data_IF_072294301653
#
_entry.id   IF_072294301653
#
_cell.length_a   1.000
_cell.length_b   1.000
_cell.length_c   1.000
_cell.angle_alpha   90.00
_cell.angle_beta   90.00
_cell.angle_gamma   90.00
#
_symmetry.space_group_name_H-M   'P 1'
#
loop_
_entity.id
_entity.type
_entity.pdbx_description
1 polymer ?
#
# COMPACT_ATOMS: atom_id res chain seq x y z
N UNK A 1 15.38 3.93 -17.27
CA UNK A 1 16.85 3.78 -17.02
C UNK A 1 17.98 4.49 -17.94
N UNK A 2 17.13 4.82 -19.18
CA UNK A 2 17.97 5.59 -20.00
C UNK A 2 18.38 7.00 -19.68
N UNK A 3 17.69 7.60 -18.12
CA UNK A 3 18.02 8.85 -17.66
C UNK A 3 19.16 8.42 -16.36
N UNK A 4 19.17 7.70 -15.87
CA UNK A 4 20.32 7.37 -14.62
C UNK A 4 21.35 6.59 -14.80
N UNK A 5 22.91 7.20 -15.21
CA UNK A 5 23.77 7.03 -15.52
C UNK A 5 24.45 5.24 -14.78
N UNK A 6 23.71 5.37 -13.61
CA UNK A 6 23.59 4.14 -12.48
C UNK A 6 23.84 2.59 -13.03
N UNK A 7 22.17 2.84 -14.10
CA UNK A 7 21.89 1.60 -14.42
C UNK A 7 22.46 1.36 -15.60
N UNK A 8 22.71 -0.17 -15.78
CA UNK A 8 23.06 -0.86 -17.19
C UNK A 8 21.98 -1.80 -17.72
N UNK A 9 22.13 -2.82 -18.59
CA UNK A 9 21.33 -3.38 -19.06
C UNK A 9 21.91 -4.60 -18.21
N UNK A 10 20.44 -5.47 -17.82
CA UNK A 10 20.43 -6.56 -16.55
C UNK A 10 20.41 -6.47 -15.65
N UNK A 11 20.71 -4.82 -15.00
CA UNK A 11 20.48 -4.31 -13.55
C UNK A 11 19.16 -4.60 -12.71
N UNK A 12 19.31 -5.24 -11.54
CA UNK A 12 17.85 -5.01 -11.18
C UNK A 12 17.69 -3.28 -10.57
N UNK A 13 16.11 -3.03 -10.47
CA UNK A 13 15.45 -1.76 -10.29
C UNK A 13 14.69 -1.81 -9.44
N UNK A 14 14.46 -1.09 -8.12
CA UNK A 14 12.77 -1.25 -7.69
C UNK A 14 11.96 -0.44 -8.41
N UNK A 15 10.57 -0.95 -9.21
CA UNK A 15 9.98 -0.56 -10.13
C UNK A 15 8.75 0.17 -9.25
N UNK A 16 8.50 -0.69 -8.18
CA UNK A 16 7.10 0.36 -6.90
C UNK A 16 7.46 -0.23 -5.66
N UNK A 17 6.60 0.28 -4.88
CA UNK A 17 6.50 0.30 -3.36
C UNK A 17 7.88 0.33 -2.80
N UNK A 18 8.58 0.00 -1.62
CA UNK A 18 9.68 0.08 -0.83
C UNK A 18 10.48 0.40 -1.48
N UNK A 19 10.73 -0.70 -2.52
CA UNK A 19 12.13 -1.14 -3.16
C UNK A 19 12.45 0.24 -4.16
N UNK A 20 11.04 1.08 -4.91
CA UNK A 20 11.27 2.09 -5.37
C UNK A 20 11.93 3.38 -4.77
N UNK A 21 10.92 3.31 -3.29
CA UNK A 21 10.92 4.42 -2.62
C UNK A 21 12.31 4.69 -2.02
N UNK A 22 13.28 3.64 -1.65
CA UNK A 22 14.67 3.28 -0.72
C UNK A 22 15.39 3.17 -1.90
N UNK A 23 15.38 3.03 -2.89
CA UNK A 23 16.26 2.06 -3.96
C UNK A 23 17.82 2.85 -3.51
N UNK A 24 17.98 4.24 -3.58
CA UNK A 24 19.54 4.79 -3.49
C UNK A 24 19.76 4.10 -2.37
N UNK A 25 18.77 3.67 -1.01
CA UNK A 25 19.42 3.17 -0.03
C UNK A 25 20.13 1.96 -0.35
N UNK A 26 18.84 1.11 -1.04
CA UNK A 26 19.27 -0.22 -1.13
C UNK A 26 20.58 -0.67 -2.17
N UNK A 27 20.60 -0.16 -2.91
CA UNK A 27 21.29 -0.88 -4.26
C UNK A 27 22.77 -0.35 -3.90
N UNK A 28 23.34 0.03 -2.81
CA UNK A 28 24.76 0.68 -2.39
C UNK A 28 25.18 1.00 -3.70
N UNK A 29 26.62 0.94 -3.67
CA UNK A 29 27.53 1.48 -5.15
C UNK A 29 28.39 0.39 -5.57
N UNK A 30 28.47 0.31 -7.22
CA UNK A 30 28.47 -0.33 -7.58
C UNK A 30 30.53 -0.15 -8.20
N UNK A 31 31.21 -1.64 -7.75
CA UNK A 31 32.29 -1.31 -8.35
C UNK A 31 32.59 -1.40 -9.21
N UNK A 32 34.36 -1.42 -9.46
CA UNK A 32 34.54 -1.59 -11.33
C UNK A 32 35.88 -2.62 -10.96
N UNK A 33 35.82 -3.14 -11.62
CA UNK A 33 37.14 -3.70 -11.96
C UNK A 33 37.73 -4.01 -13.79
N UNK A 34 38.98 -3.36 -13.40
CA UNK A 34 38.93 -3.58 -15.17
C UNK A 34 40.57 -4.72 -15.53
N UNK A 35 39.84 -5.23 -16.62
CA UNK A 35 40.64 -6.45 -16.81
C UNK A 35 41.00 -6.11 -18.23
N UNK A 36 42.66 -6.81 -17.98
CA UNK A 36 42.75 -6.82 -20.09
C UNK A 36 42.69 -8.36 -20.38
N UNK A 37 42.06 -8.06 -21.54
CA UNK A 37 41.38 -9.27 -22.17
C UNK A 37 42.34 -9.35 -23.83
N UNK A 38 42.50 -10.13 -24.47
CA UNK A 38 42.94 -11.06 -25.55
C UNK A 38 41.83 -10.36 -26.45
N UNK A 39 42.11 -10.74 -28.14
CA UNK A 39 41.56 -10.51 -28.94
C UNK A 39 40.07 -11.15 -29.08
N UNK A 40 40.08 -12.15 -28.67
CA UNK A 40 39.14 -12.99 -28.18
C UNK A 40 38.35 -13.19 -27.27
N UNK A 41 38.68 -11.62 -26.54
CA UNK A 41 37.60 -11.17 -25.20
C UNK A 41 37.73 -12.27 -23.79
N UNK A 42 39.24 -12.76 -23.53
CA UNK A 42 39.44 -13.64 -22.69
C UNK A 42 39.79 -13.08 -21.82
N UNK A 43 39.82 -12.60 -20.64
CA UNK A 43 40.57 -12.80 -19.31
C UNK A 43 42.18 -13.09 -19.65
N UNK A 44 42.94 -12.24 -19.16
CA UNK A 44 44.47 -12.02 -19.07
C UNK A 44 44.80 -11.31 -17.68
N UNK A 45 44.33 -11.02 -16.87
CA UNK A 45 44.70 -10.54 -15.74
C UNK A 45 44.06 -9.01 -15.31
N UNK A 46 44.45 -8.36 -14.21
CA UNK A 46 44.06 -7.24 -13.56
C UNK A 46 44.68 -6.38 -14.60
N UNK A 47 44.36 -5.36 -14.53
CA UNK A 47 45.16 -4.36 -15.15
C UNK A 47 45.58 -3.48 -14.27
N UNK A 48 47.21 -2.91 -14.82
CA UNK A 48 47.80 -2.77 -13.31
C UNK A 48 47.71 -3.20 -11.83
N UNK A 49 47.78 -4.45 -11.57
CA UNK A 49 47.56 -5.20 -10.41
C UNK A 49 46.12 -4.66 -9.54
N UNK A 50 45.30 -3.91 -10.64
CA UNK A 50 44.33 -3.90 -10.18
C UNK A 50 44.40 -2.55 -9.15
N UNK A 51 45.21 -1.53 -9.35
CA UNK A 51 45.28 -0.13 -9.17
C UNK A 51 44.07 0.62 -9.13
N UNK A 52 43.65 0.45 -10.22
CA UNK A 52 42.02 1.17 -10.56
C UNK A 52 40.52 0.46 -10.37
N UNK A 53 40.50 -0.36 -9.39
CA UNK A 53 39.61 -1.15 -8.86
C UNK A 53 38.75 -0.51 -7.71
N UNK A 54 37.99 -0.60 -8.09
CA UNK A 54 36.58 0.35 -6.92
C UNK A 54 36.30 -1.00 -6.32
N UNK A 55 35.98 -0.76 -5.00
CA UNK A 55 35.21 -1.91 -4.52
C UNK A 55 33.86 -1.73 -4.52
N UNK A 56 32.76 -2.60 -4.50
CA UNK A 56 31.38 -2.24 -4.10
C UNK A 56 31.37 -2.31 -3.06
N UNK A 57 29.80 -1.05 -2.84
CA UNK A 57 29.62 -1.35 -1.05
C UNK A 57 28.39 -1.32 -1.09
N UNK A 58 27.83 -2.12 -0.37
CA UNK A 58 26.32 -2.80 0.09
C UNK A 58 25.46 -1.76 0.28
N UNK A 59 24.61 -1.93 -0.22
CA UNK A 59 23.08 -1.03 0.16
C UNK A 59 23.20 -1.21 1.98
N UNK A 60 22.11 -0.51 2.16
CA UNK A 60 21.84 -0.37 3.60
C UNK A 60 20.45 -1.19 4.03
N UNK A 61 20.82 -2.00 4.67
CA UNK A 61 19.38 -2.68 5.54
C UNK A 61 17.91 -1.67 5.57
N UNK A 62 16.87 -2.04 5.49
CA UNK A 62 15.64 -1.45 5.70
C UNK A 62 15.12 -2.19 6.41
N UNK A 63 14.54 -1.56 7.73
CA UNK A 63 13.87 -2.09 9.05
C UNK A 63 12.29 -1.28 8.63
N UNK A 64 11.18 -2.08 8.48
CA UNK A 64 10.08 -1.83 8.31
C UNK A 64 9.37 -2.43 9.99
N UNK A 65 8.22 -1.69 9.87
CA UNK A 65 7.40 -1.91 11.23
C UNK A 65 6.56 -3.17 10.79
N UNK A 66 6.49 -3.88 9.70
CA UNK A 66 5.50 -4.95 9.49
C UNK A 66 6.10 -6.32 10.51
N UNK A 67 4.94 -6.91 11.47
CA UNK A 67 5.13 -8.07 12.38
C UNK A 67 5.00 -9.14 11.58
N UNK A 68 6.10 -9.88 10.87
CA UNK A 68 6.04 -11.22 10.26
C UNK A 68 4.73 -11.64 10.38
N UNK A 69 4.95 -12.62 11.94
CA UNK A 69 3.44 -13.21 12.11
C UNK A 69 2.64 -12.70 11.63
N UNK A 70 2.12 -11.81 12.36
CA UNK A 70 0.88 -10.96 11.59
C UNK A 70 0.28 -11.10 10.40
N UNK A 71 1.72 -10.40 9.79
CA UNK A 71 1.78 -10.49 8.10
C UNK A 71 1.03 -11.60 7.76
N UNK A 72 1.70 -12.58 7.68
CA UNK A 72 1.59 -14.06 7.00
C UNK A 72 0.18 -14.65 7.73
N UNK A 73 0.04 -14.47 9.23
CA UNK A 73 -1.70 -14.74 9.57
C UNK A 73 -3.23 -14.41 8.77
N UNK A 74 -2.81 -12.96 8.67
CA UNK A 74 -3.72 -11.81 7.57
C UNK A 74 -3.65 -12.43 6.12
N UNK A 75 -2.60 -13.15 5.29
CA UNK A 75 -2.61 -13.56 4.07
C UNK A 75 -3.25 -14.86 3.93
N UNK A 76 -2.99 -15.54 5.45
CA UNK A 76 -3.77 -16.74 5.39
C UNK A 76 -4.80 -16.54 5.31
N UNK A 77 -5.39 -15.27 6.13
CA UNK A 77 -7.09 -15.15 6.34
C UNK A 77 -7.50 -14.90 4.67
N UNK A 78 -6.71 -14.04 4.06
CA UNK A 78 -7.13 -13.94 2.87
C UNK A 78 -6.74 -14.62 1.59
N UNK A 79 -6.57 -16.12 2.78
CA UNK A 79 -6.10 -16.95 0.40
C UNK A 79 -7.84 -17.29 0.20
N UNK A 80 -7.68 -17.25 -1.15
CA UNK A 80 -9.21 -17.22 -1.99
C UNK A 80 -9.60 -16.28 -1.66
N UNK A 81 -9.49 -14.63 -1.26
CA UNK A 81 -10.07 -13.66 -1.43
C UNK A 81 -10.16 -12.34 -2.42
N UNK A 82 -10.49 -11.74 -2.55
CA UNK A 82 -10.37 -10.35 -2.97
C UNK A 82 -10.83 -8.97 -1.69
N UNK A 83 -9.68 -8.95 -1.47
CA UNK A 83 -9.65 -7.37 -0.75
C UNK A 83 -8.01 -6.88 0.07
N UNK A 84 -8.26 -6.24 0.87
CA UNK A 84 -7.07 -6.16 1.89
C UNK A 84 -7.22 -6.11 3.19
N UNK A 85 -6.33 -6.33 3.76
CA UNK A 85 -6.30 -6.06 5.36
C UNK A 85 -5.25 -4.87 5.53
N UNK A 86 -5.16 -4.21 6.72
CA UNK A 86 -4.42 -3.08 6.86
C UNK A 86 -4.38 -2.96 8.44
N UNK A 87 -3.38 -2.66 9.41
CA UNK A 87 -3.12 -2.90 10.66
C UNK A 87 -2.39 -1.95 11.02
N UNK A 88 -2.71 -0.63 11.96
CA UNK A 88 -2.22 0.15 12.51
C UNK A 88 -2.05 0.39 13.68
N UNK A 89 -0.92 0.81 14.16
CA UNK A 89 -0.83 1.04 15.40
C UNK A 89 -1.09 2.14 15.89
N UNK A 90 -2.44 2.63 16.80
CA UNK A 90 -2.80 4.26 16.97
C UNK A 90 -1.82 5.44 17.31
N UNK A 91 -1.07 5.04 18.10
CA UNK A 91 -0.39 5.66 19.13
C UNK A 91 0.74 6.28 18.51
N UNK A 92 1.25 5.23 17.20
CA UNK A 92 2.66 5.54 16.42
C UNK A 92 2.92 5.98 15.44
N UNK A 93 1.37 5.62 14.88
CA UNK A 93 1.48 5.78 13.00
C UNK A 93 1.62 4.12 12.53
N UNK A 94 2.82 3.73 13.26
CA UNK A 94 3.14 2.10 12.55
C UNK A 94 2.31 1.30 11.73
N UNK A 95 2.85 0.72 11.04
CA UNK A 95 2.21 -0.43 9.84
C UNK A 95 2.24 -1.89 10.41
N UNK A 96 1.96 -2.20 11.31
CA UNK A 96 1.94 -3.50 11.33
C UNK A 96 1.60 -4.78 10.60
N UNK A 97 0.67 -4.73 9.93
CA UNK A 97 0.31 -5.69 8.81
C UNK A 97 -0.28 -4.66 7.12
N UNK A 98 -0.02 -5.12 6.19
CA UNK A 98 -0.13 -3.93 4.94
C UNK A 98 -0.48 -5.42 4.10
N UNK A 99 -2.00 -6.02 3.74
CA UNK A 99 -2.04 -7.10 3.00
C UNK A 99 -3.32 -6.88 1.65
N UNK A 100 -2.67 -6.76 0.53
CA UNK A 100 -3.65 -7.01 -0.89
C UNK A 100 -3.78 -8.15 -1.48
N UNK A 101 -5.06 -8.23 -1.69
CA UNK A 101 -5.30 -10.19 -2.27
C UNK A 101 -5.66 -9.86 -3.26
N UNK A 102 -5.94 -10.69 -4.35
CA UNK A 102 -4.65 -11.58 -4.24
C UNK A 102 -3.68 -11.05 -4.61
N UNK A 103 -3.10 -11.97 -4.28
CA UNK A 103 -1.23 -11.74 -4.03
C UNK A 103 -0.60 -12.72 -5.16
N UNK A 104 0.57 -11.99 -5.23
CA UNK A 104 1.63 -13.29 -6.20
C UNK A 104 2.98 -13.05 -5.76
N UNK A 105 3.50 -14.32 -5.94
CA UNK A 105 5.19 -14.33 -5.71
C UNK A 105 5.92 -13.26 -6.31
N UNK A 106 6.46 -12.34 -6.19
CA UNK A 106 7.22 -11.54 -6.55
C UNK A 106 8.76 -12.03 -6.84
N UNK A 107 9.07 -13.18 -6.80
CA UNK A 107 10.28 -13.78 -7.47
C UNK A 107 10.17 -13.96 -9.05
N UNK A 108 8.42 -14.01 -9.42
CA UNK A 108 7.79 -14.21 -10.72
C UNK A 108 8.29 -13.01 -12.12
N UNK A 109 8.91 -12.07 -11.31
CA UNK A 109 9.08 -10.47 -11.83
C UNK A 109 10.55 -10.64 -11.74
N UNK A 110 11.19 -11.57 -11.77
CA UNK A 110 12.83 -11.38 -12.07
C UNK A 110 13.50 -12.51 -12.48
N UNK A 111 14.78 -12.08 -13.27
CA UNK A 111 15.18 -12.94 -14.06
C UNK A 111 14.47 -12.53 -15.66
N UNK A 112 15.04 -13.62 -16.37
CA UNK A 112 14.85 -13.60 -17.64
C UNK A 112 13.28 -14.07 -18.10
N UNK A 113 12.30 -14.41 -17.38
CA UNK A 113 11.03 -14.95 -17.86
C UNK A 113 10.13 -13.90 -17.02
N UNK A 114 10.76 -12.72 -16.52
CA UNK A 114 10.33 -11.80 -16.07
C UNK A 114 8.84 -11.04 -16.73
N UNK A 115 9.22 -10.87 -18.18
CA UNK A 115 8.19 -10.54 -19.27
C UNK A 115 6.64 -11.12 -19.48
N UNK A 116 6.73 -12.20 -19.67
CA UNK A 116 5.93 -13.33 -20.12
C UNK A 116 5.24 -13.39 -18.48
N UNK A 117 6.13 -13.83 -17.15
CA UNK A 117 5.04 -13.83 -15.95
C UNK A 117 4.66 -12.64 -15.65
N UNK A 118 4.70 -11.88 -16.17
CA UNK A 118 4.34 -10.30 -16.30
C UNK A 118 3.16 -9.71 -16.84
N UNK A 119 3.21 -10.53 -18.03
CA UNK A 119 2.09 -10.38 -19.06
C UNK A 119 0.70 -11.41 -18.22
N UNK A 120 1.26 -12.44 -17.97
CA UNK A 120 0.34 -13.23 -17.50
C UNK A 120 -0.22 -12.30 -15.80
N UNK A 121 0.26 -11.87 -14.92
CA UNK A 121 -0.04 -10.81 -13.93
C UNK A 121 -1.06 -9.88 -14.15
N UNK A 122 -0.97 -9.43 -15.49
CA UNK A 122 -1.31 -8.33 -15.83
C UNK A 122 -2.96 -8.62 -16.47
N UNK A 123 -2.47 -9.86 -17.08
CA UNK A 123 -3.97 -10.00 -18.08
C UNK A 123 -5.06 -11.17 -17.28
N UNK A 124 -4.71 -11.21 -15.69
CA UNK A 124 -5.38 -12.10 -14.91
C UNK A 124 -6.91 -11.41 -14.09
N UNK A 125 -7.44 -11.80 -14.63
CA UNK A 125 -8.86 -11.07 -14.40
C UNK A 125 -9.08 -10.72 -12.75
N UNK A 126 -8.61 -11.17 -11.47
CA UNK A 126 -8.49 -11.08 -10.38
C UNK A 126 -7.44 -10.11 -10.03
N UNK A 127 -6.84 -9.58 -10.86
CA UNK A 127 -5.68 -8.36 -10.65
C UNK A 127 -4.68 -8.39 -9.62
N UNK A 128 -3.86 -9.08 -9.67
CA UNK A 128 -2.99 -9.81 -8.15
C UNK A 128 -2.04 -8.53 -8.45
N UNK A 129 -1.83 -7.40 -9.80
CA UNK A 129 -0.77 -6.43 -9.52
C UNK A 129 -1.22 -5.62 -9.01
N UNK A 130 -2.32 -5.15 -9.02
CA UNK A 130 -3.26 -3.87 -8.60
C UNK A 130 -3.15 -4.14 -6.47
N UNK A 131 -2.34 -3.11 -6.23
CA UNK A 131 -2.38 -2.74 -4.55
C UNK A 131 -3.60 -2.07 -4.03
N UNK A 132 -4.65 -3.30 -3.49
CA UNK A 132 -5.70 -2.97 -3.10
C UNK A 132 -5.94 -1.87 -1.96
N UNK A 133 -4.67 -1.75 -0.83
CA UNK A 133 -4.50 -1.08 -0.09
C UNK A 133 -3.96 0.33 -0.40
N UNK A 134 -3.36 0.42 -1.40
CA UNK A 134 -3.14 2.15 -2.04
C UNK A 134 -4.27 2.73 -2.90
N UNK A 135 -4.92 1.74 -3.72
CA UNK A 135 -5.51 2.39 -4.78
C UNK A 135 -6.63 1.77 -5.16
N UNK A 136 -7.22 1.11 -4.05
CA UNK A 136 -8.83 0.73 -4.11
C UNK A 136 -9.75 1.67 -3.45
N UNK A 137 -10.60 1.95 -4.14
CA UNK A 137 -11.86 3.14 -3.91
C UNK A 137 -13.29 2.42 -3.66
N UNK A 138 -13.54 2.09 -2.14
CA UNK A 138 -14.06 1.22 -1.90
C UNK A 138 -15.14 2.37 -0.75
N UNK A 139 -16.83 1.96 -1.36
CA UNK A 139 -17.16 2.71 -0.01
C UNK A 139 -17.51 2.71 1.09
N UNK A 140 -16.69 3.47 1.73
CA UNK A 140 -16.91 3.31 3.47
C UNK A 140 -17.72 2.73 4.45
N UNK A 141 -19.24 2.92 4.06
CA UNK A 141 -20.34 2.57 4.99
C UNK A 141 -20.79 2.83 5.91
N UNK A 142 -20.88 2.62 7.01
CA UNK A 142 -21.86 3.10 8.09
C UNK A 142 -20.64 3.24 8.85
N UNK A 143 -18.82 3.04 8.48
CA UNK A 143 -17.96 3.32 9.72
C UNK A 143 -17.48 4.72 9.49
N UNK A 144 -18.07 5.05 8.22
CA UNK A 144 -17.43 6.70 8.07
C UNK A 144 -18.19 7.33 8.89
N UNK A 145 -19.34 7.30 9.38
CA UNK A 145 -20.33 8.10 10.20
C UNK A 145 -19.73 8.57 11.54
N UNK A 146 -18.90 7.58 11.78
CA UNK A 146 -18.13 8.44 13.16
C UNK A 146 -17.20 9.43 12.58
N UNK A 147 -16.34 9.43 11.22
CA UNK A 147 -15.57 10.26 10.74
C UNK A 147 -16.36 11.48 10.62
N UNK A 148 -17.61 11.67 9.98
CA UNK A 148 -18.82 12.60 9.91
C UNK A 148 -19.24 13.14 10.97
N UNK A 149 -19.57 12.20 12.05
CA UNK A 149 -19.77 12.93 13.28
C UNK A 149 -18.56 13.89 13.51
N UNK A 150 -17.61 13.78 13.70
CA UNK A 150 -16.04 14.17 14.28
C UNK A 150 -16.06 15.51 13.65
N UNK A 151 -16.43 15.37 12.28
CA UNK A 151 -16.46 16.84 11.25
C UNK A 151 -17.29 17.46 11.90
N UNK A 152 -18.81 17.32 11.53
CA UNK A 152 -19.97 17.95 12.06
C UNK A 152 -19.55 18.55 13.68
N UNK A 153 -19.05 17.97 14.71
CA UNK A 153 -18.67 18.63 16.14
C UNK A 153 -18.08 19.56 15.90
N UNK A 154 -17.01 19.60 15.81
CA UNK A 154 -16.22 20.29 15.13
C UNK A 154 -16.33 21.38 14.21
N UNK A 155 -17.21 21.46 13.35
CA UNK A 155 -17.66 22.36 12.85
C UNK A 155 -18.78 22.92 13.62
N UNK A 156 -19.30 22.48 14.33
CA UNK A 156 -20.29 23.05 15.67
C UNK A 156 -21.68 23.11 14.65
N UNK A 157 -21.94 22.39 13.28
CA UNK A 157 -23.38 22.39 12.87
C UNK A 157 -23.90 21.53 13.52
N UNK A 158 -23.71 20.04 14.31
CA UNK A 158 -24.45 19.37 15.63
C UNK A 158 -23.82 19.52 17.09
N UNK A 159 -24.33 19.32 17.86
CA UNK A 159 -23.62 19.21 19.22
C UNK A 159 -23.72 17.94 19.33
N UNK A 160 -23.10 16.86 20.78
CA UNK A 160 -23.78 15.81 20.89
C UNK A 160 -25.15 15.19 21.33
N UNK A 161 -25.85 16.35 21.67
CA UNK A 161 -27.34 16.04 21.76
C UNK A 161 -27.98 16.50 20.99
N UNK A 162 -27.84 16.54 19.43
CA UNK A 162 -28.29 17.17 18.76
C UNK A 162 -29.05 15.71 18.36
N UNK A 163 -30.56 15.24 17.55
CA UNK A 163 -31.21 14.27 17.81
C UNK A 163 -32.21 14.87 15.89
N UNK A 164 -32.25 13.95 15.25
CA UNK A 164 -33.20 13.66 14.46
C UNK A 164 -34.00 12.77 13.98
N UNK A 165 -35.56 13.09 13.63
CA UNK A 165 -36.29 11.54 13.07
C UNK A 165 -35.32 11.00 12.13
N UNK A 166 -36.03 9.21 12.34
CA UNK A 166 -35.42 8.56 11.10
C UNK A 166 -36.28 8.42 10.37
N UNK A 167 -36.18 9.66 9.14
CA UNK A 167 -37.43 9.66 8.46
C UNK A 167 -36.79 8.61 6.95
N UNK A 168 -37.30 7.26 6.80
CA UNK A 168 -36.93 6.43 5.84
C UNK A 168 -37.10 6.92 4.81
N UNK A 169 -37.77 8.07 4.12
CA UNK A 169 -38.34 8.34 3.01
C UNK A 169 -37.24 9.30 2.65
N UNK A 170 -36.49 9.97 3.24
CA UNK A 170 -34.88 10.71 2.75
C UNK A 170 -33.81 9.75 2.36
N UNK A 171 -33.70 8.42 3.03
CA UNK A 171 -32.76 7.42 3.14
C UNK A 171 -33.32 5.93 3.56
N UNK A 172 -33.09 4.65 3.12
CA UNK A 172 -33.34 3.45 3.58
C UNK A 172 -32.91 3.66 4.70
N UNK A 173 -33.13 2.93 5.92
CA UNK A 173 -32.92 2.87 7.31
C UNK A 173 -33.60 1.04 7.75
N UNK A 174 -32.47 0.98 8.33
CA UNK A 174 -33.11 -0.24 9.85
C UNK A 174 -34.24 0.34 10.54
N UNK A 175 -34.78 -0.65 10.73
CA UNK A 175 -36.22 -0.10 12.14
C UNK A 175 -35.45 0.19 13.37
N UNK A 176 -35.85 0.76 13.65
CA UNK A 176 -35.57 1.35 14.80
C UNK A 176 -35.74 2.61 15.51
N UNK A 177 -36.12 3.46 16.88
CA UNK A 177 -36.96 4.91 17.27
C UNK A 177 -35.45 5.75 16.40
N UNK A 178 -36.07 7.15 16.70
CA UNK A 178 -35.79 8.07 16.19
C UNK A 178 -34.63 8.15 17.24
N UNK A 179 -32.93 8.69 16.73
CA UNK A 179 -31.79 8.69 17.18
C UNK A 179 -31.88 10.15 18.02
N UNK A 180 -31.94 10.49 19.39
CA UNK A 180 -32.00 11.98 20.37
C UNK A 180 -30.86 12.32 20.15
N UNK A 181 -29.98 11.45 19.90
CA UNK A 181 -28.06 12.15 20.04
C UNK A 181 -27.31 11.51 19.15
N UNK A 182 -26.06 11.93 19.00
CA UNK A 182 -25.19 11.84 17.94
C UNK A 182 -25.00 9.83 18.19
N UNK A 183 -24.86 9.89 19.48
CA UNK A 183 -23.79 8.73 20.27
C UNK A 183 -25.33 7.62 19.83
N UNK A 184 -26.41 7.98 19.65
CA UNK A 184 -27.96 6.67 19.67
C UNK A 184 -27.55 6.41 18.12
N UNK A 185 -27.55 8.02 17.24
CA UNK A 185 -27.88 7.71 15.90
C UNK A 185 -26.37 6.95 15.40
N UNK A 186 -25.18 6.94 16.03
CA UNK A 186 -23.90 5.67 15.15
C UNK A 186 -24.63 4.43 16.31
N UNK A 187 -25.10 4.23 17.17
CA UNK A 187 -25.64 2.81 17.92
C UNK A 187 -27.01 2.25 17.06
N UNK A 188 -27.67 2.78 16.74
CA UNK A 188 -28.39 2.72 15.52
C UNK A 188 -27.82 2.53 14.23
N UNK A 189 -26.91 3.43 13.69
CA UNK A 189 -26.35 3.01 12.72
C UNK A 189 -27.72 4.24 11.77
N UNK A 190 -27.96 4.95 12.11
CA UNK A 190 -29.20 5.89 11.59
C UNK A 190 -28.79 6.56 10.27
N UNK A 191 -29.31 6.15 8.48
CA UNK A 191 -28.85 6.53 7.56
C UNK A 191 -29.27 7.90 7.67
N UNK A 192 -31.23 8.26 7.94
CA UNK A 192 -31.70 9.65 7.77
C UNK A 192 -30.92 10.48 8.36
N UNK A 193 -30.49 10.32 9.96
CA UNK A 193 -29.73 11.00 10.55
C UNK A 193 -28.64 11.59 10.42
N UNK A 194 -27.57 10.94 9.56
CA UNK A 194 -26.47 11.05 9.10
C UNK A 194 -26.58 11.88 7.60
N UNK A 195 -27.43 11.59 6.75
CA UNK A 195 -27.38 12.32 5.77
C UNK A 195 -27.87 13.75 5.92
N UNK A 196 -28.84 14.04 7.12
CA UNK A 196 -28.92 15.18 7.50
C UNK A 196 -28.02 16.10 7.68
N UNK A 197 -27.20 15.39 8.95
CA UNK A 197 -25.68 15.92 9.17
C UNK A 197 -25.09 16.17 7.77
N UNK A 198 -24.87 15.38 7.11
CA UNK A 198 -24.08 15.71 5.61
C UNK A 198 -24.62 17.47 4.90
N UNK A 199 -25.60 17.16 5.01
CA UNK A 199 -26.72 18.61 4.54
C UNK A 199 -26.14 19.61 5.09
N UNK A 200 -25.94 19.66 6.32
CA UNK A 200 -25.28 20.53 7.42
C UNK A 200 -24.29 20.90 7.27
N UNK A 201 -22.89 19.69 6.96
CA UNK A 201 -21.89 20.23 6.88
C UNK A 201 -21.27 21.00 5.27
N UNK A 202 -21.90 20.98 4.27
CA UNK A 202 -22.25 20.97 2.87
C UNK A 202 -22.93 22.78 2.38
N UNK A 203 -23.60 22.42 3.74
CA UNK A 203 -24.01 24.11 3.13
C UNK A 203 -23.43 25.55 3.97
#
# INVERSE_FOLDING_TARGET
>A
IEENPYYKKGDYIGMSGLEKSYEEILRGEKGSKITLVDVHNREKGSFQNGMYDTLAIAGQNLYSTIDIELQKYAEKIMANKRGCIVAIEPSTGEILCFVSAPYYNPNLLVGRVRGKNYKTLSEDISKPLFNRVLMAEYPPGSIFKIAQSLIALDMGVITPNTGFGCDKGLVGCHNHPSASSVRDAIKMSCNPYFYRVFQRIVQ
#
